data_IF_649268099519
#
_entry.id   IF_649268099519
#
_cell.length_a   1.000
_cell.length_b   1.000
_cell.length_c   1.000
_cell.angle_alpha   90.00
_cell.angle_beta   90.00
_cell.angle_gamma   90.00
#
_symmetry.space_group_name_H-M   'P 1'
#
loop_
_entity.id
_entity.type
_entity.pdbx_description
1 polymer ?
#
# COMPACT_ATOMS: atom_id res chain seq x y z
N UNK A 1 19.50 -3.79 55.81
CA UNK A 1 20.02 -3.68 53.73
C UNK A 1 18.85 -4.15 53.00
N UNK A 2 17.49 -3.23 52.71
CA UNK A 2 16.54 -3.87 52.39
C UNK A 2 16.46 -3.70 51.35
N UNK A 3 17.09 -4.47 49.64
CA UNK A 3 17.11 -3.93 48.28
C UNK A 3 16.18 -3.25 48.13
N UNK A 4 15.12 -2.37 47.72
CA UNK A 4 14.04 -1.63 47.03
C UNK A 4 13.92 -2.28 45.63
N UNK A 5 13.33 -2.98 45.20
CA UNK A 5 12.97 -3.51 43.58
C UNK A 5 12.35 -2.24 43.20
N UNK A 6 12.85 -1.80 42.50
CA UNK A 6 12.47 -0.52 41.30
C UNK A 6 11.47 -1.06 40.69
N UNK A 7 9.87 -1.10 41.01
CA UNK A 7 8.51 -1.25 39.97
C UNK A 7 9.06 -0.07 39.03
N UNK A 8 8.53 -1.25 37.69
CA UNK A 8 8.91 -0.96 36.37
C UNK A 8 7.38 0.15 36.13
N UNK A 9 8.50 1.32 35.47
CA UNK A 9 7.51 2.55 35.29
C UNK A 9 6.40 2.01 34.58
N UNK A 10 5.41 2.34 35.22
CA UNK A 10 3.84 2.33 34.38
C UNK A 10 3.99 3.09 33.43
N UNK A 11 3.97 2.15 32.24
CA UNK A 11 3.94 2.64 30.95
C UNK A 11 3.21 3.19 30.50
N UNK A 12 3.19 4.75 31.01
CA UNK A 12 1.69 5.52 30.28
C UNK A 12 1.10 5.48 29.10
N UNK A 13 -0.11 4.87 29.17
CA UNK A 13 -0.58 4.51 27.65
C UNK A 13 -0.38 6.05 26.82
N UNK A 14 0.53 5.77 25.37
CA UNK A 14 0.23 6.84 24.52
C UNK A 14 -1.19 7.30 24.32
N UNK A 15 -1.79 8.81 24.36
CA UNK A 15 -2.86 9.17 23.97
C UNK A 15 -3.32 8.21 23.04
N UNK A 16 -2.74 9.08 22.24
CA UNK A 16 -2.92 8.52 20.47
C UNK A 16 -2.87 6.97 20.03
N UNK A 17 -2.33 6.12 20.68
CA UNK A 17 -2.49 4.69 20.90
C UNK A 17 -3.65 4.08 21.20
N UNK A 18 -4.16 4.55 22.47
CA UNK A 18 -5.33 4.49 23.24
C UNK A 18 -6.82 5.21 21.75
N UNK A 19 -6.17 6.40 21.31
CA UNK A 19 -7.47 7.05 20.38
C UNK A 19 -7.30 6.33 19.09
N UNK A 20 -6.15 5.21 18.59
CA UNK A 20 -6.56 4.31 17.09
C UNK A 20 -7.51 3.29 17.76
N UNK A 21 -7.01 2.90 18.65
CA UNK A 21 -7.58 1.52 19.35
C UNK A 21 -8.92 1.60 19.61
N UNK A 22 -9.60 2.87 20.15
CA UNK A 22 -10.99 3.09 20.52
C UNK A 22 -11.49 3.39 19.27
N UNK A 23 -11.04 4.36 18.36
CA UNK A 23 -11.79 4.74 17.16
C UNK A 23 -11.38 4.21 16.06
N UNK A 24 -10.60 2.73 15.99
CA UNK A 24 -10.52 2.01 14.34
C UNK A 24 -10.57 0.79 14.58
N UNK A 25 -10.97 0.17 13.61
CA UNK A 25 -10.87 -1.72 13.28
C UNK A 25 -10.14 -1.69 12.39
N UNK A 26 -9.50 -2.81 12.65
CA UNK A 26 -8.89 -3.94 11.69
C UNK A 26 -9.57 -4.15 10.51
N UNK A 27 -8.96 -3.98 9.38
CA UNK A 27 -9.65 -4.47 8.21
C UNK A 27 -8.62 -5.04 7.53
N UNK A 28 -8.89 -6.15 6.38
CA UNK A 28 -7.96 -7.01 5.75
C UNK A 28 -8.60 -7.23 4.00
N UNK A 29 -7.73 -7.17 3.40
CA UNK A 29 -8.52 -7.23 1.75
C UNK A 29 -7.92 -8.16 1.35
N UNK A 30 -7.90 -9.52 1.19
CA UNK A 30 -7.24 -10.54 0.10
C UNK A 30 -7.77 -10.59 -1.09
N UNK A 31 -7.17 -11.37 -2.01
CA UNK A 31 -6.99 -11.38 -3.65
C UNK A 31 -6.66 -12.93 -3.89
N UNK A 32 -8.09 -13.44 -4.22
CA UNK A 32 -7.89 -14.80 -5.08
C UNK A 32 -7.41 -14.38 -6.63
N UNK A 33 -6.17 -14.79 -7.20
CA UNK A 33 -5.93 -14.46 -8.57
C UNK A 33 -4.81 -15.81 -9.44
N UNK A 34 -5.37 -15.77 -11.09
CA UNK A 34 -4.89 -16.75 -11.53
C UNK A 34 -3.68 -16.37 -11.89
N UNK A 35 -3.17 -17.82 -11.52
CA UNK A 35 -1.41 -17.63 -11.86
C UNK A 35 -1.00 -17.92 -13.56
N UNK A 36 -0.59 -16.78 -14.17
CA UNK A 36 -0.47 -16.81 -15.43
C UNK A 36 0.99 -17.06 -15.83
N UNK A 37 2.01 -17.83 -14.91
CA UNK A 37 3.36 -18.51 -15.30
C UNK A 37 3.22 -19.90 -14.21
N UNK A 38 3.90 -20.62 -14.96
CA UNK A 38 4.57 -21.96 -14.73
C UNK A 38 6.00 -22.01 -15.17
N UNK A 39 6.38 -23.32 -14.11
CA UNK A 39 8.02 -23.26 -14.10
C UNK A 39 7.92 -24.23 -15.35
N UNK A 40 8.94 -24.21 -15.74
CA UNK A 40 9.42 -25.49 -16.75
C UNK A 40 9.87 -26.69 -15.73
N UNK A 41 9.66 -27.94 -16.71
CA UNK A 41 10.20 -28.97 -16.28
C UNK A 41 11.33 -29.50 -15.73
N UNK A 42 12.39 -30.42 -15.16
CA UNK A 42 13.69 -30.65 -15.71
C UNK A 42 14.18 -30.71 -16.84
N UNK A 43 13.52 -31.34 -17.65
CA UNK A 43 14.08 -31.69 -18.88
C UNK A 43 14.21 -30.61 -19.65
N UNK A 44 13.21 -29.76 -19.89
CA UNK A 44 13.04 -28.34 -20.42
C UNK A 44 13.52 -27.50 -19.87
N UNK A 45 14.44 -27.59 -18.54
CA UNK A 45 15.28 -27.13 -18.13
C UNK A 45 16.86 -26.93 -18.41
N UNK A 46 16.93 -28.21 -18.64
CA UNK A 46 18.53 -28.94 -18.60
C UNK A 46 18.04 -28.41 -20.45
N UNK A 47 17.48 -28.48 -21.42
CA UNK A 47 17.62 -28.52 -22.63
C UNK A 47 17.64 -26.72 -22.35
N UNK A 48 16.93 -26.15 -21.99
CA UNK A 48 17.60 -24.54 -22.10
C UNK A 48 18.67 -24.33 -21.45
N UNK A 49 19.14 -25.16 -20.36
CA UNK A 49 21.06 -24.49 -19.67
C UNK A 49 21.88 -24.86 -20.67
N UNK A 50 21.69 -25.98 -21.09
CA UNK A 50 22.49 -26.56 -22.85
C UNK A 50 22.99 -25.68 -23.46
N UNK A 51 21.81 -24.81 -23.90
CA UNK A 51 22.24 -23.30 -24.51
C UNK A 51 23.03 -22.80 -24.40
N UNK A 52 23.62 -22.55 -22.86
CA UNK A 52 24.66 -21.53 -22.40
C UNK A 52 25.50 -22.40 -21.32
N UNK A 53 26.14 -24.03 -21.83
CA UNK A 53 26.57 -24.52 -21.27
C UNK A 53 26.29 -24.24 -19.53
N UNK A 54 25.32 -23.97 -19.45
CA UNK A 54 24.75 -23.93 -17.35
C UNK A 54 24.46 -25.47 -16.91
N UNK A 55 24.42 -25.72 -15.53
CA UNK A 55 24.26 -26.86 -14.97
C UNK A 55 22.48 -26.49 -14.67
N UNK A 56 21.92 -27.57 -15.49
CA UNK A 56 20.06 -27.35 -15.24
C UNK A 56 19.67 -26.83 -13.87
N UNK A 57 20.28 -27.72 -12.80
CA UNK A 57 19.63 -27.02 -11.02
C UNK A 57 20.36 -25.89 -11.11
N UNK A 58 21.02 -25.26 -12.01
CA UNK A 58 21.62 -23.59 -11.23
C UNK A 58 20.46 -22.74 -12.66
N UNK A 59 19.97 -23.34 -12.76
CA UNK A 59 19.03 -22.21 -13.82
C UNK A 59 17.67 -22.75 -13.75
N UNK A 60 16.74 -21.65 -13.61
CA UNK A 60 15.95 -21.18 -13.35
C UNK A 60 14.97 -21.10 -14.56
N UNK A 61 13.86 -21.35 -14.90
CA UNK A 61 13.05 -20.69 -16.04
C UNK A 61 11.44 -20.92 -15.90
N UNK A 62 10.82 -20.41 -16.77
CA UNK A 62 9.45 -20.34 -16.45
C UNK A 62 8.66 -19.92 -17.59
N UNK A 63 7.91 -20.06 -18.24
CA UNK A 63 6.71 -19.77 -19.71
C UNK A 63 5.23 -18.70 -18.91
N UNK A 64 5.53 -17.81 -19.98
CA UNK A 64 3.83 -17.01 -19.68
C UNK A 64 2.65 -18.13 -20.26
N UNK A 65 1.74 -17.94 -19.77
CA UNK A 65 0.63 -19.04 -19.79
C UNK A 65 -0.39 -18.17 -20.31
N UNK A 66 -0.67 -16.83 -20.18
CA UNK A 66 -1.67 -15.69 -20.75
C UNK A 66 -0.64 -14.46 -20.74
N UNK A 67 -1.01 -14.01 -22.10
CA UNK A 67 -0.77 -12.77 -22.09
C UNK A 67 -1.42 -11.62 -21.51
N UNK A 68 -0.71 -10.85 -20.43
CA UNK A 68 -1.37 -10.02 -19.21
C UNK A 68 -1.29 -8.68 -19.94
N UNK A 69 -0.55 -8.45 -21.06
CA UNK A 69 -0.67 -6.83 -21.62
C UNK A 69 -2.22 -6.87 -22.63
N UNK A 70 -2.79 -8.17 -22.73
CA UNK A 70 -3.83 -8.30 -23.73
C UNK A 70 -5.23 -7.08 -22.80
N UNK A 71 -5.86 -6.20 -23.77
CA UNK A 71 -6.76 -5.09 -22.93
C UNK A 71 -7.67 -5.69 -21.54
N UNK A 72 -8.64 -6.93 -22.07
CA UNK A 72 -9.02 -7.52 -21.45
C UNK A 72 -8.43 -7.98 -20.06
N UNK A 73 -7.36 -8.89 -20.08
CA UNK A 73 -6.54 -9.15 -18.61
C UNK A 73 -6.29 -7.59 -17.78
N UNK A 74 -5.55 -6.51 -18.70
CA UNK A 74 -5.72 -5.50 -18.37
C UNK A 74 -6.62 -4.71 -17.82
N UNK A 75 -7.76 -4.53 -17.78
CA UNK A 75 -8.89 -4.26 -17.26
C UNK A 75 -9.19 -4.90 -15.90
N UNK A 76 -9.05 -6.47 -15.99
CA UNK A 76 -9.23 -7.29 -14.49
C UNK A 76 -8.02 -6.79 -13.78
N UNK A 77 -6.88 -6.20 -14.16
CA UNK A 77 -5.35 -5.69 -13.14
C UNK A 77 -5.44 -4.70 -12.90
N UNK A 78 -6.54 -3.80 -13.22
CA UNK A 78 -6.86 -2.46 -13.02
C UNK A 78 -7.74 -2.22 -12.02
N UNK A 79 -8.50 -2.99 -11.99
CA UNK A 79 -9.78 -3.03 -10.87
C UNK A 79 -9.07 -3.53 -9.78
N UNK A 80 -7.86 -4.82 -9.36
CA UNK A 80 -7.25 -4.83 -8.54
C UNK A 80 -6.44 -4.02 -7.73
N UNK A 81 -5.61 -3.35 -8.69
CA UNK A 81 -4.84 -1.84 -8.73
C UNK A 81 -5.89 -0.86 -7.97
N UNK A 82 -7.07 -0.61 -8.55
CA UNK A 82 -7.88 0.18 -7.94
C UNK A 82 -8.42 -0.01 -5.96
N UNK A 83 -8.46 -1.53 -6.23
CA UNK A 83 -9.63 -1.31 -4.78
C UNK A 83 -8.11 -1.67 -3.88
N UNK A 84 -6.80 -1.96 -4.31
CA UNK A 84 -5.68 -2.07 -3.60
C UNK A 84 -5.51 -0.24 -3.12
N UNK A 85 -5.72 0.47 -4.02
CA UNK A 85 -5.37 2.37 -4.03
C UNK A 85 -6.22 2.88 -2.76
N UNK A 86 -7.12 2.19 -2.89
CA UNK A 86 -8.53 2.57 -2.17
C UNK A 86 -8.26 2.22 -0.44
N UNK A 87 -8.38 1.02 -0.62
CA UNK A 87 -7.87 0.46 0.55
C UNK A 87 -6.95 1.39 1.27
N UNK A 88 -5.91 1.76 0.81
CA UNK A 88 -4.75 2.05 1.14
C UNK A 88 -4.66 3.86 1.37
N UNK A 89 -5.72 4.17 0.79
CA UNK A 89 -6.61 5.44 0.88
C UNK A 89 -7.21 5.81 2.26
N UNK A 90 -8.20 4.79 2.29
CA UNK A 90 -9.03 5.02 3.78
C UNK A 90 -8.52 4.17 4.83
N UNK A 91 -7.00 3.95 4.87
CA UNK A 91 -6.80 2.91 5.95
C UNK A 91 -5.46 3.09 6.86
N UNK A 92 -4.60 2.99 7.83
CA UNK A 92 -3.73 3.05 8.41
C UNK A 92 -2.80 1.65 8.35
N UNK A 93 -1.50 1.92 8.75
CA UNK A 93 -0.27 0.94 8.14
C UNK A 93 -0.81 0.22 9.75
N UNK A 94 -0.41 -1.70 9.97
CA UNK A 94 -0.65 -1.75 11.14
C UNK A 94 0.38 -2.82 11.10
N UNK A 95 1.14 -3.01 11.87
CA UNK A 95 2.31 -4.20 12.03
C UNK A 95 2.42 -5.04 11.73
N UNK A 96 0.84 -5.80 11.72
CA UNK A 96 0.60 -7.19 11.06
C UNK A 96 0.59 -7.23 9.57
N UNK A 97 1.27 -7.81 8.90
CA UNK A 97 0.92 -8.08 7.49
C UNK A 97 -0.18 -8.39 7.36
N UNK A 98 -0.96 -7.16 6.31
CA UNK A 98 -1.85 -7.82 5.49
C UNK A 98 -3.13 -7.31 5.97
N UNK A 99 -3.06 -6.65 7.25
CA UNK A 99 -3.98 -6.10 8.62
C UNK A 99 -3.59 -4.71 7.84
N UNK A 100 -4.51 -3.22 8.31
CA UNK A 100 -4.80 -1.95 8.09
C UNK A 100 -5.90 -1.62 8.98
N UNK A 101 -6.16 -0.21 9.58
CA UNK A 101 -6.64 -0.14 10.74
C UNK A 101 -7.39 1.29 9.60
N UNK A 102 -8.70 0.61 9.44
CA UNK A 102 -10.19 1.86 9.30
C UNK A 102 -10.64 2.55 10.24
N UNK A 103 -11.43 3.53 9.98
CA UNK A 103 -12.03 4.31 11.39
C UNK A 103 -13.33 3.28 11.30
N UNK A 104 -13.73 3.06 12.59
CA UNK A 104 -15.14 2.44 12.82
C UNK A 104 -16.54 2.83 11.81
N UNK A 105 -16.51 4.47 11.46
CA UNK A 105 -17.44 5.07 11.20
C UNK A 105 -17.46 5.15 9.57
N UNK A 106 -16.00 4.47 9.55
CA UNK A 106 -16.06 4.23 7.49
C UNK A 106 -16.06 2.93 7.27
N UNK A 107 -16.14 1.79 8.02
CA UNK A 107 -16.94 0.24 7.64
C UNK A 107 -18.23 -0.16 6.94
N UNK A 108 -19.53 0.95 6.51
CA UNK A 108 -20.03 0.62 6.32
C UNK A 108 -19.79 1.09 4.20
N UNK A 109 -18.86 2.17 4.32
CA UNK A 109 -18.94 2.92 3.60
C UNK A 109 -17.57 2.13 2.65
N UNK A 110 -16.62 1.37 3.41
CA UNK A 110 -15.23 0.17 3.22
C UNK A 110 -16.18 -0.59 2.38
N UNK A 111 -17.13 -1.38 3.19
CA UNK A 111 -17.50 -2.82 2.69
C UNK A 111 -18.85 -2.78 1.64
N UNK A 112 -19.32 -1.39 1.23
CA UNK A 112 -19.98 -1.05 0.28
C UNK A 112 -19.05 -0.81 -1.19
N UNK A 113 -17.71 -0.10 -1.05
CA UNK A 113 -16.76 -0.07 -1.87
C UNK A 113 -16.15 -1.32 -2.60
N UNK A 114 -15.78 -2.12 -1.22
CA UNK A 114 -15.04 -3.70 -1.72
C UNK A 114 -16.39 -4.44 -2.46
N UNK A 115 -17.49 -4.28 -1.96
CA UNK A 115 -18.86 -4.67 -2.70
C UNK A 115 -18.55 -4.48 -4.28
N UNK A 116 -18.78 -3.46 -4.65
CA UNK A 116 -18.65 -2.59 -6.33
C UNK A 116 -17.18 -2.88 -6.82
N UNK A 117 -15.96 -3.33 -6.09
CA UNK A 117 -15.05 -3.76 -7.05
C UNK A 117 -15.17 -5.28 -6.83
N UNK A 118 -15.88 -5.54 -6.52
CA UNK A 118 -16.35 -7.46 -6.63
C UNK A 118 -17.18 -7.18 -8.14
N UNK A 119 -17.92 -6.50 -7.91
CA UNK A 119 -19.00 -7.18 -9.01
C UNK A 119 -18.39 -6.28 -10.13
N UNK A 120 -17.37 -4.99 -10.32
CA UNK A 120 -16.89 -5.01 -11.17
C UNK A 120 -15.75 -5.84 -11.62
N UNK A 121 -15.19 -6.62 -11.02
CA UNK A 121 -14.42 -8.04 -11.11
C UNK A 121 -15.15 -8.84 -11.78
N UNK A 122 -16.01 -8.90 -11.13
CA UNK A 122 -16.46 -11.18 -11.78
C UNK A 122 -17.47 -10.06 -13.46
N UNK A 123 -18.02 -8.83 -13.78
CA UNK A 123 -18.00 -8.38 -15.08
C UNK A 123 -16.52 -8.43 -16.08
N UNK A 124 -15.69 -7.85 -15.38
CA UNK A 124 -14.47 -8.26 -16.05
C UNK A 124 -14.11 -9.49 -16.34
N UNK A 125 -14.28 -10.33 -15.73
CA UNK A 125 -13.52 -11.82 -15.74
C UNK A 125 -14.62 -12.45 -16.91
N UNK A 126 -15.78 -12.20 -16.32
CA UNK A 126 -16.63 -12.40 -17.77
C UNK A 126 -15.98 -12.39 -18.96
N UNK A 127 -16.08 -11.08 -19.11
CA UNK A 127 -15.46 -10.59 -20.09
C UNK A 127 -14.14 -11.03 -20.92
N UNK A 128 -13.07 -11.18 -19.61
CA UNK A 128 -11.95 -11.68 -20.19
C UNK A 128 -12.21 -13.45 -20.55
N UNK A 129 -13.10 -13.91 -20.09
CA UNK A 129 -13.45 -15.34 -20.06
C UNK A 129 -13.86 -15.58 -21.81
N UNK A 130 -14.77 -14.82 -22.19
CA UNK A 130 -15.30 -14.39 -23.43
C UNK A 130 -13.98 -15.04 -24.42
N UNK A 131 -12.81 -14.20 -24.04
CA UNK A 131 -11.49 -13.87 -25.37
C UNK A 131 -10.66 -15.15 -24.74
N UNK A 132 -10.78 -15.89 -23.89
CA UNK A 132 -10.27 -16.98 -23.28
C UNK A 132 -9.35 -17.94 -24.31
N UNK A 133 -11.00 -18.22 -25.05
CA UNK A 133 -9.92 -18.95 -26.11
C UNK A 133 -9.41 -18.44 -26.78
N UNK A 134 -9.37 -17.39 -26.90
CA UNK A 134 -8.55 -16.52 -28.20
C UNK A 134 -6.75 -16.27 -27.64
N UNK A 135 -6.81 -15.79 -26.16
CA UNK A 135 -5.69 -15.72 -25.72
C UNK A 135 -5.03 -17.12 -25.64
N UNK A 136 -5.87 -18.47 -25.38
CA UNK A 136 -4.92 -19.80 -25.02
C UNK A 136 -4.62 -20.07 -26.52
N UNK A 137 -5.12 -19.81 -27.95
CA UNK A 137 -4.69 -20.17 -29.30
C UNK A 137 -3.35 -19.10 -29.50
N UNK A 138 -3.18 -18.42 -28.81
CA UNK A 138 -2.40 -17.17 -28.90
C UNK A 138 -0.62 -17.52 -28.01
N UNK A 139 -0.82 -18.03 -26.99
CA UNK A 139 -0.36 -18.71 -26.34
C UNK A 139 0.10 -20.03 -26.83
N UNK A 140 -0.32 -21.03 -27.30
CA UNK A 140 -0.30 -22.03 -27.81
C UNK A 140 0.79 -21.83 -28.86
N UNK A 141 0.75 -20.28 -30.01
CA UNK A 141 1.32 -19.88 -30.90
C UNK A 141 2.70 -19.68 -31.23
N UNK A 142 2.75 -18.96 -29.36
CA UNK A 142 3.84 -18.20 -28.79
C UNK A 142 4.66 -19.07 -27.90
N UNK A 143 4.69 -20.30 -27.37
CA UNK A 143 4.75 -21.02 -26.40
C UNK A 143 5.48 -22.10 -27.48
N UNK A 144 4.93 -22.76 -28.76
CA UNK A 144 5.48 -23.85 -29.27
C UNK A 144 5.27 -25.20 -28.77
N UNK A 145 6.48 -25.83 -28.02
CA UNK A 145 6.82 -27.19 -27.57
C UNK A 145 6.56 -26.99 -26.34
N UNK A 146 6.19 -25.74 -25.44
CA UNK A 146 6.26 -26.01 -24.07
C UNK A 146 4.91 -25.14 -23.74
N UNK A 147 3.98 -25.34 -24.68
CA UNK A 147 2.42 -25.13 -24.75
C UNK A 147 2.28 -26.50 -24.04
N UNK A 148 1.47 -26.87 -22.58
CA UNK A 148 0.29 -27.91 -22.16
C UNK A 148 -0.82 -27.31 -21.84
N UNK A 149 -1.72 -28.22 -22.67
CA UNK A 149 -3.17 -27.69 -22.55
C UNK A 149 -3.62 -27.70 -21.34
N UNK A 150 -3.08 -28.96 -20.40
CA UNK A 150 -3.75 -28.84 -18.51
C UNK A 150 -3.04 -27.76 -18.01
N UNK A 151 -2.25 -26.85 -18.37
CA UNK A 151 -1.89 -25.93 -17.85
C UNK A 151 -3.51 -24.52 -18.22
N UNK A 152 -4.49 -25.13 -18.60
CA UNK A 152 -5.52 -23.99 -19.18
C UNK A 152 -6.12 -24.62 -18.33
N UNK A 153 -7.22 -23.68 -17.74
CA UNK A 153 -8.38 -24.34 -16.91
C UNK A 153 -9.52 -24.29 -17.73
N UNK A 154 -11.03 -24.95 -18.31
CA UNK A 154 -11.89 -24.61 -18.75
C UNK A 154 -12.40 -23.27 -19.01
N UNK A 155 -12.64 -22.97 -17.84
CA UNK A 155 -12.86 -21.49 -17.60
C UNK A 155 -12.30 -20.68 -16.57
N UNK A 156 -11.97 -19.47 -16.66
CA UNK A 156 -11.51 -18.17 -15.62
C UNK A 156 -12.26 -17.51 -14.48
N UNK A 157 -13.54 -18.28 -15.04
CA UNK A 157 -14.76 -17.84 -13.99
C UNK A 157 -14.72 -18.46 -12.40
N UNK A 158 -14.38 -17.97 -11.59
CA UNK A 158 -14.09 -17.68 -10.00
C UNK A 158 -12.54 -18.66 -9.68
N UNK A 159 -11.94 -18.36 -10.60
CA UNK A 159 -10.27 -17.97 -10.84
C UNK A 159 -9.39 -16.68 -10.21
N UNK A 160 -10.36 -15.48 -10.00
CA UNK A 160 -10.36 -14.38 -9.58
C UNK A 160 -11.15 -13.63 -8.34
N UNK A 161 -10.67 -13.31 -7.53
CA UNK A 161 -11.82 -12.63 -6.44
C UNK A 161 -10.90 -12.18 -5.55
N UNK A 162 -11.74 -10.68 -5.29
CA UNK A 162 -11.88 -9.78 -3.67
C UNK A 162 -12.71 -10.33 -2.43
N UNK A 163 -11.49 -10.42 -1.63
CA UNK A 163 -12.59 -10.69 -0.39
C UNK A 163 -11.89 -9.83 1.09
N UNK A 164 -12.76 -9.43 1.72
CA UNK A 164 -12.31 -8.70 3.01
C UNK A 164 -12.79 -9.40 4.40
N UNK A 165 -12.06 -8.94 5.75
CA UNK A 165 -13.01 -9.18 6.81
C UNK A 165 -12.54 -8.24 7.81
N UNK A 166 -12.63 -8.55 8.98
CA UNK A 166 -12.62 -7.24 10.18
C UNK A 166 -12.64 -8.31 11.03
N UNK A 167 -10.15 -8.69 11.22
CA UNK A 167 -9.59 -9.83 12.16
C UNK A 167 -10.04 -8.61 13.47
N UNK A 168 -10.54 -9.62 14.29
CA UNK A 168 -10.14 -9.34 16.13
C UNK A 168 -8.52 -8.54 16.43
N UNK A 169 -8.33 -7.77 16.95
CA UNK A 169 -7.25 -6.90 17.16
C UNK A 169 -7.17 -6.63 18.81
N UNK A 170 -7.77 -6.92 19.49
CA UNK A 170 -8.14 -7.23 20.99
C UNK A 170 -7.66 -8.50 21.49
N UNK A 171 -7.07 -8.76 23.13
CA UNK A 171 -6.92 -9.53 23.32
C UNK A 171 -8.50 -10.52 24.00
N UNK A 172 -7.99 -12.08 23.83
CA UNK A 172 -9.33 -13.04 23.24
C UNK A 172 -10.15 -12.96 25.02
N UNK A 173 -11.23 -12.46 25.00
CA UNK A 173 -12.04 -12.29 26.77
C UNK A 173 -11.56 -13.74 27.60
N UNK A 174 -11.69 -14.28 26.82
CA UNK A 174 -12.06 -16.05 27.76
C UNK A 174 -10.64 -16.70 28.48
N UNK A 175 -9.73 -15.73 28.13
CA UNK A 175 -8.19 -15.82 28.67
C UNK A 175 -8.02 -14.83 30.14
N UNK A 176 -8.92 -13.86 30.55
CA UNK A 176 -9.32 -13.50 31.52
C UNK A 176 -9.21 -14.77 32.38
N UNK A 177 -10.56 -15.41 32.03
CA UNK A 177 -10.65 -16.44 33.02
C UNK A 177 -9.86 -18.17 33.28
N UNK A 178 -9.51 -18.03 32.00
CA UNK A 178 -8.64 -19.50 32.25
C UNK A 178 -7.24 -19.17 32.06
N UNK A 179 -6.42 -18.32 31.87
CA UNK A 179 -4.92 -18.03 31.98
C UNK A 179 -4.91 -16.29 32.50
N UNK A 180 -5.11 -16.04 33.37
CA UNK A 180 -4.94 -14.57 33.69
C UNK A 180 -4.04 -14.14 33.01
N UNK A 181 -2.36 -14.93 33.67
CA UNK A 181 -1.13 -14.27 32.85
C UNK A 181 -0.92 -14.35 31.40
N UNK A 182 -1.57 -14.82 30.46
CA UNK A 182 -1.45 -15.09 29.21
C UNK A 182 -2.22 -14.09 29.00
N UNK A 183 -3.56 -13.28 29.61
CA UNK A 183 -4.33 -12.79 28.98
C UNK A 183 -3.50 -11.41 29.20
N UNK A 184 -2.93 -11.04 29.92
CA UNK A 184 -1.90 -9.77 30.64
C UNK A 184 -0.88 -9.98 29.25
N UNK A 185 -0.30 -10.51 29.15
CA UNK A 185 1.02 -10.78 27.81
C UNK A 185 0.52 -10.35 27.21
N UNK A 186 -1.19 -10.71 26.43
CA UNK A 186 -1.57 -10.19 24.95
C UNK A 186 -2.03 -9.10 25.26
N UNK A 187 -2.63 -8.43 26.40
CA UNK A 187 -3.01 -6.74 26.45
C UNK A 187 -1.57 -6.02 26.22
N UNK A 188 -0.53 -6.41 26.85
CA UNK A 188 0.82 -6.09 26.35
C UNK A 188 1.34 -6.08 25.11
N UNK A 189 1.07 -6.69 24.94
CA UNK A 189 0.86 -7.26 23.29
C UNK A 189 0.83 -6.46 21.98
N UNK A 190 -0.72 -6.29 22.14
CA UNK A 190 -1.65 -5.28 21.72
C UNK A 190 -1.41 -4.03 21.84
N UNK A 191 -1.28 -3.03 23.31
CA UNK A 191 -0.66 -1.93 23.28
C UNK A 191 0.61 -1.75 22.50
N UNK A 192 1.81 -2.59 22.92
CA UNK A 192 2.70 -2.57 21.67
C UNK A 192 3.10 -2.36 19.94
N UNK A 193 1.77 -3.23 19.72
CA UNK A 193 1.18 -3.03 18.58
C UNK A 193 0.91 -1.78 18.01
N UNK A 194 0.10 -1.22 18.92
CA UNK A 194 -1.06 0.33 18.34
C UNK A 194 0.33 1.35 18.50
N UNK A 195 0.70 0.70 19.91
CA UNK A 195 1.97 1.87 19.67
C UNK A 195 2.61 2.28 18.33
N UNK A 196 3.17 0.77 18.06
CA UNK A 196 3.83 0.52 16.51
C UNK A 196 2.99 1.35 15.40
N UNK A 197 2.11 1.33 15.64
CA UNK A 197 0.62 1.54 14.46
C UNK A 197 0.90 2.96 14.58
N UNK A 198 0.61 3.78 15.56
CA UNK A 198 1.47 5.44 15.51
C UNK A 198 2.43 5.61 14.81
N UNK A 199 3.43 4.79 15.32
CA UNK A 199 4.44 5.07 14.49
C UNK A 199 4.78 4.97 12.83
N UNK A 200 4.40 4.06 12.76
CA UNK A 200 3.88 3.52 11.01
C UNK A 200 2.89 4.61 10.65
N UNK A 201 1.92 4.76 11.07
CA UNK A 201 1.25 6.19 10.35
C UNK A 201 1.91 7.39 10.17
N UNK A 202 2.36 7.78 11.20
CA UNK A 202 3.58 8.86 11.12
C UNK A 202 4.53 9.01 10.03
N UNK A 203 5.44 7.80 10.07
CA UNK A 203 6.21 7.23 8.72
C UNK A 203 5.63 7.82 7.69
N UNK A 204 4.44 6.71 7.40
CA UNK A 204 3.78 6.38 6.53
C UNK A 204 3.29 8.35 6.01
N UNK A 205 2.75 9.00 6.45
CA UNK A 205 2.21 10.65 6.04
C UNK A 205 3.71 11.23 5.74
N UNK A 206 4.57 11.09 6.47
CA UNK A 206 5.96 11.87 6.24
C UNK A 206 6.18 11.58 4.67
N UNK A 207 6.77 10.42 4.81
CA UNK A 207 7.07 9.79 3.41
C UNK A 207 6.28 10.23 2.08
N UNK A 208 5.16 9.88 2.57
CA UNK A 208 4.08 10.29 1.44
C UNK A 208 4.03 12.31 1.46
N UNK A 209 4.13 12.94 2.59
CA UNK A 209 3.65 14.45 2.49
C UNK A 209 5.31 14.82 1.22
N UNK A 210 6.47 14.36 1.93
CA UNK A 210 8.26 14.37 1.25
C UNK A 210 7.80 13.93 -0.30
N UNK A 211 7.27 13.21 -0.68
CA UNK A 211 7.45 12.70 -1.80
C UNK A 211 6.16 13.61 -3.02
N UNK A 212 4.78 13.89 -2.31
CA UNK A 212 4.42 15.24 -2.65
C UNK A 212 4.76 16.22 -2.85
N UNK A 213 5.37 16.93 -2.01
CA UNK A 213 6.22 18.49 -2.24
C UNK A 213 7.74 17.87 -3.05
N UNK A 214 8.55 17.19 -2.92
CA UNK A 214 9.17 17.14 -4.01
C UNK A 214 8.61 16.46 -5.64
N UNK A 215 7.73 15.95 -5.84
CA UNK A 215 6.97 15.77 -6.78
C UNK A 215 6.73 17.40 -7.46
N UNK A 216 5.73 17.93 -6.69
CA UNK A 216 5.40 19.27 -6.96
C UNK A 216 6.64 20.43 -6.91
N UNK A 217 7.89 20.72 -6.36
CA UNK A 217 8.80 21.22 -6.43
C UNK A 217 9.98 20.94 -7.64
N UNK A 218 9.79 19.67 -7.83
CA UNK A 218 10.53 19.47 -9.19
C UNK A 218 9.94 19.56 -10.64
N UNK A 219 8.35 20.07 -10.51
CA UNK A 219 7.73 20.31 -11.58
C UNK A 219 7.25 21.61 -11.83
N UNK A 220 7.76 22.59 -10.36
CA UNK A 220 7.61 24.17 -9.86
C UNK A 220 9.30 24.49 -10.43
N UNK A 221 9.92 23.65 -10.00
CA UNK A 221 11.22 24.52 -10.82
C UNK A 221 11.77 24.23 -12.21
N UNK A 222 11.80 24.88 -13.06
CA UNK A 222 11.83 24.96 -14.06
C UNK A 222 13.45 24.80 -14.66
N UNK A 223 14.45 24.10 -15.74
CA UNK A 223 15.33 24.21 -16.27
C UNK A 223 16.42 23.17 -15.82
N UNK A 224 16.41 22.33 -16.17
CA UNK A 224 17.84 21.76 -16.40
C UNK A 224 18.59 21.33 -17.97
N UNK A 225 17.43 22.06 -18.76
CA UNK A 225 17.88 21.20 -20.47
C UNK A 225 16.93 22.02 -21.48
N UNK A 226 16.57 23.12 -21.02
CA UNK A 226 16.23 24.38 -21.89
C UNK A 226 14.41 24.31 -22.61
N UNK A 227 14.11 23.39 -21.95
CA UNK A 227 12.02 23.14 -22.10
C UNK A 227 11.73 23.08 -20.78
N UNK A 228 10.67 24.15 -20.33
CA UNK A 228 9.91 23.75 -19.50
C UNK A 228 9.23 22.25 -19.05
N UNK A 229 9.35 21.78 -17.46
CA UNK A 229 8.53 20.99 -17.22
C UNK A 229 6.82 20.90 -17.22
N UNK A 230 6.31 19.62 -17.54
CA UNK A 230 5.13 19.82 -18.04
C UNK A 230 4.69 20.21 -16.68
N UNK A 231 3.44 21.00 -16.59
CA UNK A 231 2.75 20.99 -14.91
C UNK A 231 1.05 20.43 -15.04
N UNK A 232 1.16 19.89 -14.59
CA UNK A 232 -0.35 19.05 -14.76
C UNK A 232 -1.47 19.72 -13.41
N UNK A 233 -2.32 19.62 -13.35
CA UNK A 233 -3.33 20.04 -12.16
C UNK A 233 -3.41 18.90 -11.44
N UNK A 234 -3.10 17.81 -11.70
CA UNK A 234 -2.54 16.29 -10.82
C UNK A 234 -2.15 16.71 -9.89
N UNK A 235 -0.82 17.42 -9.80
CA UNK A 235 0.47 17.61 -9.03
C UNK A 235 -0.64 18.59 -7.42
N UNK A 236 -1.57 19.41 -7.76
CA UNK A 236 -2.40 20.20 -6.47
C UNK A 236 -3.46 18.86 -6.22
N UNK A 237 -4.06 18.72 -7.10
CA UNK A 237 -5.24 17.95 -6.68
C UNK A 237 -4.38 16.98 -5.29
N UNK A 238 -3.51 15.86 -5.62
CA UNK A 238 -3.15 14.42 -4.64
C UNK A 238 -2.18 15.21 -4.08
N UNK A 239 -2.02 16.65 -3.75
CA UNK A 239 -1.76 17.26 -2.30
C UNK A 239 -2.83 18.04 -1.56
N UNK A 240 -4.22 18.01 -2.30
CA UNK A 240 -5.49 18.61 -1.77
C UNK A 240 -5.99 17.46 -1.26
N UNK A 241 -5.68 16.16 -2.01
CA UNK A 241 -6.35 14.52 -1.39
C UNK A 241 -5.52 14.15 0.12
N UNK A 242 -4.26 14.74 -0.63
CA UNK A 242 -3.67 13.87 1.19
C UNK A 242 -3.77 14.89 2.26
N UNK A 243 -3.98 16.03 2.27
CA UNK A 243 -4.62 16.79 3.28
C UNK A 243 -6.08 16.19 4.15
N UNK A 244 -6.77 16.07 3.01
CA UNK A 244 -8.13 15.82 3.20
C UNK A 244 -7.72 14.30 4.22
N UNK A 245 -6.89 12.85 3.58
CA UNK A 245 -6.99 11.95 3.84
C UNK A 245 -6.46 12.28 5.41
N UNK A 246 -5.15 12.75 5.63
CA UNK A 246 -4.21 13.44 6.70
C UNK A 246 -5.50 13.63 8.01
N UNK A 247 -6.02 14.45 7.38
CA UNK A 247 -7.14 15.07 8.44
C UNK A 247 -8.07 14.29 8.88
N UNK A 248 -8.71 13.25 8.12
CA UNK A 248 -9.59 11.82 8.57
C UNK A 248 -9.19 11.04 9.47
N UNK A 249 -7.54 10.51 8.96
CA UNK A 249 -7.14 9.06 9.09
C UNK A 249 -6.25 9.81 10.88
N UNK A 250 -5.66 11.10 10.59
CA UNK A 250 -4.63 11.55 11.59
C UNK A 250 -5.40 11.34 13.26
N UNK A 251 -4.19 10.96 13.67
CA UNK A 251 -4.87 10.53 15.46
C UNK A 251 -4.20 11.93 16.20
N UNK A 252 -3.54 12.91 15.75
CA UNK A 252 -2.71 13.78 16.22
C UNK A 252 -1.58 13.34 17.44
N UNK A 253 -0.74 12.49 16.88
CA UNK A 253 0.12 11.87 17.31
C UNK A 253 1.69 12.78 17.25
N UNK A 254 1.63 13.68 16.31
CA UNK A 254 2.94 14.41 16.32
C UNK A 254 3.04 15.94 15.99
N UNK A 255 2.68 17.17 16.90
CA UNK A 255 2.99 18.52 16.34
C UNK A 255 3.44 19.19 15.41
N UNK A 256 4.82 18.49 15.26
CA UNK A 256 5.88 18.69 13.92
C UNK A 256 5.40 18.26 12.91
N UNK A 257 4.83 17.08 12.66
CA UNK A 257 4.12 17.00 11.41
C UNK A 257 3.12 17.48 10.98
N UNK A 258 1.75 17.77 11.90
CA UNK A 258 0.65 18.61 11.88
C UNK A 258 1.42 20.47 11.52
N UNK A 259 1.69 20.79 12.20
CA UNK A 259 2.82 21.73 11.90
C UNK A 259 3.16 21.79 9.87
N UNK A 260 4.06 20.92 9.99
CA UNK A 260 4.57 20.90 8.32
C UNK A 260 3.35 20.61 7.27
N UNK A 261 2.24 19.78 7.68
CA UNK A 261 0.66 19.45 6.63
C UNK A 261 0.48 20.74 6.89
N UNK A 262 0.57 21.81 7.87
CA UNK A 262 -0.23 23.08 7.92
C UNK A 262 0.32 23.99 6.58
N UNK A 263 1.68 24.12 6.98
CA UNK A 263 2.59 25.24 6.76
C UNK A 263 2.53 24.36 4.81
N UNK A 264 2.85 23.41 4.41
CA UNK A 264 2.27 22.45 3.20
C UNK A 264 1.26 23.53 2.62
N UNK A 265 -0.07 23.11 3.11
CA UNK A 265 -1.60 23.50 2.89
C UNK A 265 -1.75 25.25 3.02
N UNK A 266 -0.88 25.56 3.67
CA UNK A 266 -1.19 27.15 3.40
C UNK A 266 -0.02 27.37 2.14
N UNK A 267 0.85 27.08 1.91
CA UNK A 267 1.59 27.41 0.75
C UNK A 267 0.84 27.13 -0.59
N UNK A 268 -0.32 26.19 -1.10
CA UNK A 268 -1.02 25.95 -2.09
C UNK A 268 -2.45 25.77 -1.73
N UNK A 269 -2.61 26.81 -1.10
CA UNK A 269 -4.26 26.76 -0.89
C UNK A 269 -4.41 28.28 -1.47
N UNK A 270 -5.28 28.03 -2.29
CA UNK A 270 -6.18 29.22 -3.18
C UNK A 270 -5.45 29.21 -4.54
N UNK A 271 -4.37 28.57 -4.67
CA UNK A 271 -3.59 28.64 -5.74
C UNK A 271 -4.45 27.60 -6.90
N UNK A 272 -4.42 28.23 -7.85
CA UNK A 272 -5.20 27.13 -8.83
C UNK A 272 -4.20 26.96 -10.23
N UNK A 273 -4.24 25.49 -10.98
CA UNK A 273 -2.96 25.08 -11.45
C UNK A 273 -3.00 26.14 -12.56
N UNK A 274 -4.37 26.53 -13.25
CA UNK A 274 -4.11 27.54 -13.98
C UNK A 274 -3.03 28.87 -13.90
N UNK A 275 -3.38 29.34 -12.59
CA UNK A 275 -2.42 30.91 -11.84
C UNK A 275 -0.61 30.31 -12.10
N UNK A 276 -0.27 28.96 -11.90
CA UNK A 276 0.88 28.30 -12.03
C UNK A 276 1.28 28.42 -13.11
N UNK A 277 0.73 28.06 -14.12
CA UNK A 277 1.00 27.83 -16.28
C UNK A 277 1.44 29.33 -16.49
N UNK A 278 0.80 30.34 -16.36
CA UNK A 278 0.42 31.61 -16.47
C UNK A 278 1.68 32.57 -15.97
N UNK A 279 1.87 32.22 -14.24
CA UNK A 279 2.82 33.36 -13.60
C UNK A 279 3.91 32.59 -13.52
N UNK A 280 5.28 32.39 -13.74
CA UNK A 280 6.09 32.27 -13.28
C UNK A 280 6.55 33.06 -12.24
N UNK A 281 6.09 34.17 -11.65
CA UNK A 281 6.53 34.45 -10.45
C UNK A 281 6.20 33.75 -9.28
N UNK A 282 4.89 33.63 -9.51
CA UNK A 282 3.87 32.45 -8.75
C UNK A 282 4.39 31.32 -8.55
N UNK A 283 4.90 30.74 -9.22
CA UNK A 283 5.84 29.49 -9.77
C UNK A 283 6.86 29.31 -8.49
N UNK A 284 7.90 30.50 -8.72
CA UNK A 284 8.98 30.46 -8.20
C UNK A 284 8.63 30.87 -6.59
N UNK A 285 7.99 31.59 -6.29
CA UNK A 285 7.61 31.48 -5.23
C UNK A 285 6.62 30.46 -4.09
N UNK A 286 6.37 29.77 -4.88
CA UNK A 286 5.41 28.65 -4.22
C UNK A 286 7.05 27.56 -4.12
N UNK A 287 7.20 27.53 -5.17
CA UNK A 287 8.74 26.13 -5.61
C UNK A 287 9.75 26.94 -4.14
N UNK A 288 10.28 28.00 -3.89
CA UNK A 288 10.91 28.29 -2.85
C UNK A 288 10.02 28.55 -0.97
N UNK A 289 9.15 28.17 -1.24
CA UNK A 289 8.15 28.18 -0.26
C UNK A 289 8.02 26.48 0.27
N UNK A 290 7.62 25.58 -0.65
CA UNK A 290 7.51 24.28 -0.51
C UNK A 290 9.63 24.00 -0.39
N UNK A 291 10.29 24.31 -0.82
CA UNK A 291 11.42 23.39 -1.13
C UNK A 291 12.27 24.08 0.36
N UNK A 292 11.45 24.82 1.30
CA UNK A 292 12.02 25.13 2.60
C UNK A 292 11.15 24.16 3.97
N UNK A 293 10.01 23.70 3.41
CA UNK A 293 9.33 22.44 3.68
C UNK A 293 9.59 21.22 3.73
N UNK A 294 10.29 21.16 2.27
CA UNK A 294 10.97 19.24 1.71
C UNK A 294 12.38 19.89 2.69
N UNK A 295 13.25 20.66 2.70
CA UNK A 295 14.33 20.48 3.73
C UNK A 295 14.08 20.30 5.30
N UNK A 296 12.82 20.64 6.02
CA UNK A 296 12.68 20.14 6.85
C UNK A 296 11.91 18.40 7.22
N UNK A 297 11.41 18.44 6.23
CA UNK A 297 10.81 16.77 6.35
C UNK A 297 12.22 16.09 5.42
N UNK A 298 13.23 16.40 4.59
CA UNK A 298 14.23 15.48 5.05
C UNK A 298 15.06 15.71 6.42
N UNK A 299 14.96 16.23 7.00
CA UNK A 299 15.20 16.14 8.39
C UNK A 299 15.07 15.12 9.13
N UNK A 300 13.57 15.19 9.18
CA UNK A 300 13.28 14.21 9.84
C UNK A 300 12.98 12.58 9.41
N UNK A 301 13.30 12.30 8.34
CA UNK A 301 13.49 11.21 7.76
C UNK A 301 14.60 10.54 7.45
N UNK A 302 15.69 11.35 7.59
CA UNK A 302 17.10 10.88 8.08
C UNK A 302 17.41 10.47 9.62
N UNK A 303 16.70 11.44 10.90
CA UNK A 303 16.65 10.82 12.14
C UNK A 303 16.03 9.59 12.38
N UNK A 304 15.13 9.15 11.38
CA UNK A 304 14.39 7.86 11.86
C UNK A 304 14.85 7.14 10.94
N UNK A 305 15.25 5.56 12.70
CA UNK A 305 15.80 4.42 12.38
C UNK A 305 14.68 3.67 11.08
N UNK A 306 15.42 3.16 9.99
CA UNK A 306 14.88 2.70 9.13
C UNK A 306 14.24 0.90 9.27
N UNK A 307 13.14 0.88 9.27
CA UNK A 307 12.10 -0.53 9.38
C UNK A 307 13.14 -1.60 9.94
N UNK A 308 13.17 -1.96 10.86
CA UNK A 308 13.37 -3.08 11.63
C UNK A 308 12.85 -4.40 11.00
N UNK A 309 12.86 -5.11 10.12
CA UNK A 309 12.10 -6.57 9.94
C UNK A 309 12.14 -7.51 10.67
N UNK A 310 11.48 -7.78 12.00
CA UNK A 310 11.43 -8.87 12.53
C UNK A 310 10.48 -9.94 12.06
N UNK A 311 12.00 -11.09 11.52
CA UNK A 311 10.98 -11.93 10.64
C UNK A 311 10.72 -12.77 11.87
N UNK A 312 9.11 -13.49 12.12
CA UNK A 312 8.98 -14.01 13.24
C UNK A 312 9.37 -15.25 12.92
N UNK A 313 10.64 -15.93 14.01
CA UNK A 313 10.66 -17.85 13.61
C UNK A 313 9.55 -18.62 13.05
N UNK A 314 9.42 -19.30 12.11
CA UNK A 314 9.12 -20.33 12.30
C UNK A 314 8.62 -21.42 13.09
#
# INVERSE_FOLDING_TARGET
MTATLEEPANQTRSPAANRLRTTMAAARLSFNWLGVRKSLNAHQKNQAADSFGAEGKFLSAGKKLLDTSHPVYRNVTAIRGRAVSYWKGVSLPYPEPGMRLIRQDSITAFDHQIAVFRDELDDAVVELDRHYDELRTAARRRLGDLFDASDYPASLIGLFGIEHDFPSVEPPSYLQQLNPAVYEQECQRVQARFDEAVRLAEAAFTEELAKLVEHLSDRLSGEADGKPKVFRDSAIENLTEFFQRFRQLNVGSSEQLDELVSRAQQVVRGVEPQQLRDSQTLRQQVSTQLAGVQSTLDGLLVDRPRRNIQRRPR
#
